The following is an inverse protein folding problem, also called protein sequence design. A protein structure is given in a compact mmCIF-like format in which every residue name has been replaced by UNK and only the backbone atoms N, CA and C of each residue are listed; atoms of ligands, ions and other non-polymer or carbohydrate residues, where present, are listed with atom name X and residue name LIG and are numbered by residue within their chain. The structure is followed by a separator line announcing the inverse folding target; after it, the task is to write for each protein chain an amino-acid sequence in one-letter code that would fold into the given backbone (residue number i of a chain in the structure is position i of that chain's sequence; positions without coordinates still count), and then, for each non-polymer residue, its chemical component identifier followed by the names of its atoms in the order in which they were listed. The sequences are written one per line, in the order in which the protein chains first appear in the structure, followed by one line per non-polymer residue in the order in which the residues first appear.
data_IF_713440321967
#
_entry.id   IF_713440321967
#
_cell.length_a   1.000
_cell.length_b   1.000
_cell.length_c   1.000
_cell.angle_alpha   90.00
_cell.angle_beta   90.00
_cell.angle_gamma   90.00
#
_symmetry.space_group_name_H-M   'P 1'
#
loop_
_entity.id
_entity.type
_entity.pdbx_description
1 polymer ?
#
# COMPACT_ATOMS: atom_id res chain seq x y z
N UNK A 1 9.31 9.73 -0.89
CA UNK A 1 8.39 8.55 -0.15
C UNK A 1 8.57 7.90 1.10
N UNK A 2 7.46 8.51 1.69
CA UNK A 2 7.45 7.73 3.56
C UNK A 2 6.80 7.20 3.73
N UNK A 3 7.09 5.58 3.02
CA UNK A 3 6.55 4.24 4.01
C UNK A 3 7.26 3.80 4.58
N UNK A 4 7.07 2.71 5.78
CA UNK A 4 7.72 2.13 6.30
C UNK A 4 7.51 0.74 6.83
N UNK A 5 8.02 -0.03 7.04
CA UNK A 5 7.94 -1.36 7.40
C UNK A 5 6.83 -1.08 8.39
N UNK A 6 5.75 -1.87 8.07
CA UNK A 6 4.75 -1.75 9.67
C UNK A 6 3.71 -1.13 9.23
N UNK A 7 3.91 -0.14 8.00
CA UNK A 7 2.75 0.69 7.52
C UNK A 7 1.46 -0.04 7.06
N UNK A 8 0.43 0.78 7.41
CA UNK A 8 -0.92 0.20 6.20
C UNK A 8 -0.89 0.81 5.38
N UNK A 9 -1.83 -0.34 4.19
CA UNK A 9 -2.34 0.59 3.15
C UNK A 9 -3.12 -0.24 2.45
N UNK A 10 -4.02 0.10 2.23
CA UNK A 10 -5.44 -0.30 1.74
C UNK A 10 -6.12 -0.87 0.35
N UNK A 11 -6.69 -1.84 0.69
CA UNK A 11 -7.23 -2.25 -1.29
C UNK A 11 -5.60 -3.03 -1.53
N UNK A 12 -5.91 -3.87 -2.64
CA UNK A 12 -4.90 -4.58 -3.46
C UNK A 12 -5.49 -4.93 -4.73
N UNK A 13 -5.43 -4.65 -5.88
CA UNK A 13 -5.50 -5.34 -7.24
C UNK A 13 -4.69 -5.24 -8.09
N UNK A 14 -3.88 -6.19 -8.50
CA UNK A 14 -3.63 -6.42 -10.45
C UNK A 14 -2.17 -5.54 -10.24
N UNK A 15 -1.36 -5.24 -8.68
CA UNK A 15 -0.36 -5.00 -8.63
C UNK A 15 -0.62 -3.08 -8.40
N UNK A 16 -1.54 -2.71 -8.18
CA UNK A 16 -1.96 -1.24 -7.12
C UNK A 16 -2.52 -1.27 -6.04
N UNK A 17 -2.29 -0.73 -5.01
CA UNK A 17 -3.26 -0.41 -4.07
C UNK A 17 -4.47 -0.06 -3.91
N UNK A 18 -5.05 -0.27 -3.43
CA UNK A 18 -6.83 0.67 -3.31
C UNK A 18 -7.57 -0.19 -4.17
N UNK A 19 -8.82 0.50 -3.75
CA UNK A 19 -10.03 0.68 -3.60
C UNK A 19 -10.95 -0.92 -3.82
N UNK A 20 -10.27 -2.06 -4.46
CA UNK A 20 -10.73 -3.51 -4.65
C UNK A 20 -10.91 -4.53 -4.12
N UNK A 21 -9.73 -4.51 -2.68
CA UNK A 21 -9.99 -5.34 -1.63
C UNK A 21 -9.47 -4.88 -0.74
N UNK A 22 -10.80 -4.84 0.06
CA UNK A 22 -10.87 -3.84 1.57
C UNK A 22 -10.64 -4.45 2.65
N UNK A 23 -9.40 -5.04 2.81
CA UNK A 23 -8.83 -5.09 4.14
C UNK A 23 -7.10 -4.41 4.05
N UNK A 24 -6.73 -4.61 5.03
CA UNK A 24 -5.42 -3.56 5.46
C UNK A 24 -4.34 -4.75 4.88
N UNK A 25 -2.96 -3.97 4.35
CA UNK A 25 -2.17 -5.01 3.66
C UNK A 25 -0.61 -3.97 4.46
N UNK A 26 -0.42 -5.11 5.43
CA UNK A 26 0.89 -4.56 6.10
C UNK A 26 2.11 -4.09 5.13
N UNK A 27 3.12 -3.39 5.25
CA UNK A 27 3.80 -2.44 4.47
C UNK A 27 5.57 -3.89 5.23
N UNK A 28 6.08 -4.59 3.94
CA UNK A 28 7.16 -5.05 4.88
C UNK A 28 8.52 -4.71 3.78
N UNK A 29 8.70 -4.00 3.04
CA UNK A 29 9.25 -3.08 2.17
C UNK A 29 9.27 -2.30 1.39
N UNK A 30 9.48 -1.13 1.15
CA UNK A 30 9.30 -0.22 -0.01
C UNK A 30 10.45 0.32 -0.51
N UNK A 31 10.44 0.77 -1.57
CA UNK A 31 11.71 1.59 -2.61
C UNK A 31 11.74 2.43 -3.80
N UNK A 32 12.50 2.89 -4.29
CA UNK A 32 12.68 3.99 -5.02
C UNK A 32 13.62 3.27 -5.99
N UNK A 33 13.33 2.93 -7.16
CA UNK A 33 14.39 3.22 -8.18
C UNK A 33 14.30 3.97 -9.55
N UNK A 34 15.44 4.87 -9.93
CA UNK A 34 15.16 5.93 -11.01
C UNK A 34 13.73 6.67 -11.30
N UNK A 35 12.78 7.12 -9.83
CA UNK A 35 11.81 7.44 -9.57
C UNK A 35 10.26 6.52 -10.22
N UNK A 36 10.54 5.43 -9.99
CA UNK A 36 9.41 4.39 -9.91
C UNK A 36 9.41 3.32 -8.27
N UNK A 37 8.63 3.87 -7.62
CA UNK A 37 8.31 3.10 -6.62
C UNK A 37 7.97 1.60 -6.95
N UNK A 38 8.04 0.65 -5.52
CA UNK A 38 7.79 -0.46 -5.44
C UNK A 38 7.44 -0.36 -4.26
N UNK A 39 6.60 -1.24 -3.64
CA UNK A 39 6.24 -2.17 -2.43
C UNK A 39 5.93 -3.58 -2.12
N UNK A 40 6.67 -3.80 -1.68
CA UNK A 40 5.99 -5.15 -0.46
C UNK A 40 4.96 -5.30 0.21
N UNK A 41 3.91 -5.84 0.36
CA UNK A 41 3.09 -5.79 1.61
C UNK A 41 2.18 -7.55 1.84
N UNK A 42 1.81 -7.73 2.75
CA UNK A 42 1.60 -9.31 3.46
C UNK A 42 0.20 -8.79 3.58
N UNK A 43 -1.10 -9.36 3.63
CA UNK A 43 -2.72 -9.26 3.56
C UNK A 43 -3.07 -10.04 4.87
N UNK A 44 -3.92 -10.28 5.42
CA UNK A 44 -4.95 -11.10 6.49
C UNK A 44 -4.39 -12.46 6.59
N UNK A 45 -4.36 -12.98 5.17
CA UNK A 45 -3.92 -14.43 5.07
C UNK A 45 -2.87 -14.85 4.81
N UNK A 46 -1.86 -13.95 4.84
CA UNK A 46 -0.27 -14.27 4.69
C UNK A 46 0.29 -14.30 3.09
N UNK A 47 -0.38 -13.46 2.08
CA UNK A 47 -0.18 -13.66 1.13
C UNK A 47 0.40 -12.27 0.75
N UNK A 48 1.59 -12.37 -0.11
CA UNK A 48 2.93 -11.53 -0.32
C UNK A 48 2.20 -11.22 -1.42
N UNK A 49 2.09 -9.49 -1.76
CA UNK A 49 1.80 -8.98 -2.87
C UNK A 49 2.76 -7.72 -3.19
N UNK A 50 2.76 -7.23 -4.33
CA UNK A 50 4.11 -6.80 -4.78
C UNK A 50 3.12 -5.43 -6.13
N UNK A 51 3.54 -4.47 -5.41
CA UNK A 51 3.11 -3.28 -6.09
C UNK A 51 4.01 -2.90 -6.80
N UNK A 52 4.61 -1.78 -8.18
CA UNK A 52 5.52 -1.72 -8.62
C UNK A 52 5.04 -0.99 -9.96
N UNK A 53 5.88 0.66 -10.08
CA UNK A 53 5.49 1.15 -11.64
C UNK A 53 4.58 2.37 -11.34
N UNK A 54 4.58 2.92 -9.69
CA UNK A 54 3.98 3.77 -9.19
C UNK A 54 4.68 5.08 -9.27
N UNK A 55 3.82 6.09 -8.82
CA UNK A 55 4.35 7.35 -8.46
C UNK A 55 4.37 7.83 -7.17
N UNK A 56 5.04 9.00 -5.93
CA UNK A 56 4.91 8.98 -5.03
C UNK A 56 3.40 9.63 -4.41
N UNK A 57 2.58 10.16 -5.49
CA UNK A 57 1.14 10.76 -5.22
C UNK A 57 0.91 9.37 -5.51
N UNK A 58 0.78 8.44 -5.69
CA UNK A 58 -0.16 7.16 -5.86
C UNK A 58 0.06 6.71 -4.83
N UNK A 59 1.09 6.12 -3.79
CA UNK A 59 1.32 6.18 -2.73
C UNK A 59 0.63 7.06 -1.56
N UNK A 60 0.86 8.11 -1.80
CA UNK A 60 -0.38 9.02 -0.38
C UNK A 60 -2.03 9.01 -0.92
N UNK A 61 -2.14 8.66 -2.06
CA UNK A 61 -3.46 8.58 -1.94
C UNK A 61 -4.32 6.87 -1.18
N UNK A 62 -3.18 6.24 -1.03
CA UNK A 62 -3.89 4.39 -0.85
C UNK A 62 -3.11 4.83 0.93
N UNK A 63 -2.51 5.37 1.25
CA UNK A 63 -2.13 5.73 2.64
C UNK A 63 -3.21 5.61 3.73
N UNK A 64 -3.50 4.70 4.36
CA UNK A 64 -4.67 5.44 5.09
C UNK A 64 -3.92 6.33 6.39
N UNK A 65 -4.63 7.41 6.43
CA UNK A 65 -4.46 8.15 7.82
C UNK A 65 -5.62 7.31 8.64
N UNK A 66 -4.65 6.86 9.98
CA UNK A 66 -5.53 6.34 10.84
C UNK A 66 -6.83 7.21 11.41
N UNK A 67 -7.33 8.29 10.66
CA UNK A 67 -7.90 9.05 11.22
C UNK A 67 -9.67 9.65 10.76
N UNK A 68 -9.63 8.61 9.85
CA UNK A 68 -10.97 8.49 9.07
C UNK A 68 -11.55 7.64 9.61
N UNK A 69 -12.46 8.03 10.81
CA UNK A 69 -13.63 7.04 11.53
C UNK A 69 -14.65 7.01 9.82
N UNK A 70 -15.00 5.68 10.09
CA UNK A 70 -15.62 5.32 9.24
C UNK A 70 -16.88 5.77 9.24
N UNK A 71 -17.75 6.12 7.93
CA UNK A 71 -18.91 7.01 7.71
C UNK A 71 -20.21 5.61 7.83
N UNK A 72 -20.54 5.91 9.51
CA UNK A 72 -21.56 4.64 9.82
C UNK A 72 -22.55 4.52 8.82
#
# INVERSE_FOLDING_TARGET
MNLSPGDKLYGFCSGYFGRDSYEDKVVLAAGENRGVLWITAVNAHGHILLAQGMSADDVERWKRDDDVEDPA
#
